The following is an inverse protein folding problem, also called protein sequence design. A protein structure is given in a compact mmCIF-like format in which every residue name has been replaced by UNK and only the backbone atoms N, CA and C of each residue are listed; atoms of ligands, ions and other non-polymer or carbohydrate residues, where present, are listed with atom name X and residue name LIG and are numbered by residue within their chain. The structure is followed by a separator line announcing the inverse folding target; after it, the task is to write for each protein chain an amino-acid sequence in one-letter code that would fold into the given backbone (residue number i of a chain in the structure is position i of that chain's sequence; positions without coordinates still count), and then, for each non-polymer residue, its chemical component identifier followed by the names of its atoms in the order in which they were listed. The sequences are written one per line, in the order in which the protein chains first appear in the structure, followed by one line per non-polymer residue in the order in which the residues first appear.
data_IF_247668691392
#
_entry.id   IF_247668691392
#
_cell.length_a   1.000
_cell.length_b   1.000
_cell.length_c   1.000
_cell.angle_alpha   90.00
_cell.angle_beta   90.00
_cell.angle_gamma   90.00
#
_symmetry.space_group_name_H-M   'P 1'
#
loop_
_entity.id
_entity.type
_entity.pdbx_description
1 polymer ?
#
# COMPACT_ATOMS: atom_id res chain seq x y z
N UNK A 1 -3.53 -30.70 59.26
CA UNK A 1 -3.87 -31.00 57.96
C UNK A 1 -4.19 -29.07 58.05
N UNK A 2 -3.13 -28.42 57.62
CA UNK A 2 -3.04 -26.75 57.49
C UNK A 2 -1.53 -26.30 56.79
N UNK A 3 -1.83 -26.82 54.92
CA UNK A 3 -0.93 -26.61 54.56
C UNK A 3 -0.85 -26.05 52.93
N UNK A 4 -1.82 -25.87 52.83
CA UNK A 4 -2.44 -25.82 51.38
C UNK A 4 -3.28 -24.14 51.27
N UNK A 5 -3.10 -23.75 51.87
CA UNK A 5 -4.32 -22.01 51.77
C UNK A 5 -3.32 -21.11 51.41
N UNK A 6 -1.81 -21.07 51.37
CA UNK A 6 -0.71 -19.65 50.99
C UNK A 6 -0.52 -19.52 50.04
N UNK A 7 -0.91 -20.23 49.24
CA UNK A 7 -0.21 -20.40 47.66
C UNK A 7 -1.52 -19.74 46.85
N UNK A 8 -2.46 -19.68 46.93
CA UNK A 8 -4.17 -19.38 46.40
C UNK A 8 -3.86 -17.77 46.27
N UNK A 9 -3.86 -16.84 47.17
CA UNK A 9 -3.98 -15.74 47.00
C UNK A 9 -3.14 -14.56 46.16
N UNK A 10 -1.57 -15.47 46.01
CA UNK A 10 -0.78 -14.52 44.75
C UNK A 10 -1.07 -14.75 43.47
N UNK A 11 -1.79 -15.85 43.24
CA UNK A 11 -2.27 -16.49 41.66
C UNK A 11 -3.19 -15.57 41.47
N UNK A 12 -4.40 -15.72 42.33
CA UNK A 12 -5.53 -14.74 41.85
C UNK A 12 -5.18 -13.22 41.57
N UNK A 13 -4.49 -12.96 42.31
CA UNK A 13 -3.91 -11.71 42.62
C UNK A 13 -3.28 -11.18 40.81
N UNK A 14 -2.29 -12.14 40.68
CA UNK A 14 -1.64 -11.79 39.15
C UNK A 14 -2.65 -12.23 38.06
N UNK A 15 -3.73 -13.03 38.28
CA UNK A 15 -4.93 -13.14 37.09
C UNK A 15 -5.57 -12.24 36.99
N UNK A 16 -6.21 -11.60 38.23
CA UNK A 16 -6.93 -10.21 38.22
C UNK A 16 -6.07 -8.92 37.44
N UNK A 17 -4.56 -8.76 37.50
CA UNK A 17 -3.98 -7.38 37.22
C UNK A 17 -3.87 -7.94 35.76
N UNK A 18 -3.83 -9.10 34.92
CA UNK A 18 -3.56 -9.47 33.78
C UNK A 18 -4.85 -9.21 33.07
N UNK A 19 -5.85 -9.50 33.72
CA UNK A 19 -7.33 -9.25 32.92
C UNK A 19 -7.85 -7.95 33.29
N UNK A 20 -7.33 -7.59 34.17
CA UNK A 20 -7.54 -5.44 34.15
C UNK A 20 -7.07 -5.08 32.90
N UNK A 21 -5.29 -5.35 33.29
CA UNK A 21 -4.76 -4.71 31.93
C UNK A 21 -5.44 -5.29 30.40
N UNK A 22 -5.70 -6.43 29.96
CA UNK A 22 -6.34 -7.00 28.90
C UNK A 22 -7.52 -6.07 28.86
N UNK A 23 -8.47 -5.82 29.99
CA UNK A 23 -9.69 -4.50 29.69
C UNK A 23 -9.05 -3.18 29.60
N UNK A 24 -8.42 -2.67 30.03
CA UNK A 24 -7.77 -1.14 29.66
C UNK A 24 -7.11 -1.24 28.31
N UNK A 25 -6.39 -2.77 27.84
CA UNK A 25 -6.06 -2.93 26.38
C UNK A 25 -7.02 -2.82 25.17
N UNK A 26 -8.31 -3.24 25.82
CA UNK A 26 -9.49 -3.27 24.77
C UNK A 26 -9.93 -1.55 24.81
N UNK A 27 -10.33 -0.91 26.08
CA UNK A 27 -11.13 0.28 26.03
C UNK A 27 -10.69 1.15 25.36
N UNK A 28 -9.04 1.17 25.14
CA UNK A 28 -7.99 2.00 24.64
C UNK A 28 -8.45 1.59 23.03
N UNK A 29 -8.19 0.64 23.19
CA UNK A 29 -8.59 0.37 21.41
C UNK A 29 -9.90 0.64 20.72
N UNK A 30 -10.74 0.36 21.53
CA UNK A 30 -12.30 0.86 20.89
C UNK A 30 -12.50 2.44 21.12
N UNK A 31 -12.04 3.60 22.02
CA UNK A 31 -11.01 5.04 21.98
C UNK A 31 -10.74 5.07 20.53
N UNK A 32 -9.79 4.38 20.02
CA UNK A 32 -9.12 4.72 19.54
C UNK A 32 -10.04 4.63 17.99
N UNK A 33 -10.42 3.58 17.60
CA UNK A 33 -11.71 3.58 16.89
C UNK A 33 -12.89 4.46 17.02
N UNK A 34 -13.09 5.25 17.65
CA UNK A 34 -13.93 6.06 17.78
C UNK A 34 -13.74 7.46 17.60
N UNK A 35 -12.67 7.98 16.92
CA UNK A 35 -12.64 9.28 16.52
C UNK A 35 -12.49 9.10 14.74
N UNK A 36 -12.50 8.23 14.56
CA UNK A 36 -12.37 8.10 12.67
C UNK A 36 -13.93 8.96 12.23
N UNK A 37 -15.21 8.47 13.18
CA UNK A 37 -16.21 8.60 12.48
C UNK A 37 -17.40 9.86 12.94
N UNK A 38 -16.29 11.19 12.97
CA UNK A 38 -17.00 12.16 13.33
C UNK A 38 -16.80 13.46 12.60
N UNK A 39 -16.39 13.54 11.13
CA UNK A 39 -16.41 14.61 10.46
C UNK A 39 -16.71 14.22 8.99
N UNK A 40 -18.16 14.39 8.84
CA UNK A 40 -18.97 14.09 7.86
C UNK A 40 -20.52 14.45 8.06
N UNK A 41 -20.22 15.62 7.88
CA UNK A 41 -21.71 16.23 7.66
C UNK A 41 -21.76 17.73 7.62
N UNK A 42 -21.23 18.88 6.79
CA UNK A 42 -21.78 19.79 6.30
C UNK A 42 -21.99 20.07 5.15
N UNK A 43 -22.56 20.12 3.81
CA UNK A 43 -22.40 20.21 2.51
C UNK A 43 -22.02 21.61 1.92
N UNK A 44 -21.43 21.43 0.85
CA UNK A 44 -21.58 22.49 -0.21
C UNK A 44 -20.54 22.05 -1.51
N UNK A 45 -21.12 21.61 -2.48
CA UNK A 45 -20.92 21.37 -3.66
C UNK A 45 -20.11 22.25 -4.02
N UNK A 46 -18.23 22.09 -4.31
CA UNK A 46 -17.97 22.32 -5.60
C UNK A 46 -16.35 21.89 -5.53
N UNK A 47 -16.79 20.75 -6.76
CA UNK A 47 -15.52 20.01 -7.30
C UNK A 47 -14.41 20.70 -7.41
N UNK A 48 -13.49 20.80 -6.29
CA UNK A 48 -11.99 20.86 -6.64
C UNK A 48 -11.67 19.12 -6.68
N UNK A 49 -11.02 19.06 -7.92
CA UNK A 49 -10.13 18.26 -8.46
C UNK A 49 -8.90 17.99 -7.42
N UNK A 50 -8.68 17.33 -6.34
CA UNK A 50 -7.72 17.46 -5.47
C UNK A 50 -7.03 16.39 -5.77
N UNK A 51 -5.79 16.57 -6.48
CA UNK A 51 -4.82 15.56 -6.69
C UNK A 51 -4.33 14.97 -5.38
N UNK A 52 -5.24 14.27 -4.52
CA UNK A 52 -5.00 13.33 -3.89
C UNK A 52 -4.28 12.46 -4.15
N UNK A 53 -2.89 12.63 -3.63
CA UNK A 53 -1.46 11.46 -3.54
C UNK A 53 -2.22 11.08 -2.57
N UNK A 54 -3.08 10.26 -2.21
CA UNK A 54 -2.95 8.96 -1.10
C UNK A 54 -1.87 8.06 -0.67
N UNK A 55 -1.21 7.61 0.18
CA UNK A 55 -0.30 6.75 0.85
C UNK A 55 -1.53 5.37 0.44
N UNK A 56 -0.97 4.11 -0.16
CA UNK A 56 -1.90 3.45 -0.29
C UNK A 56 -0.35 1.65 -0.48
N UNK A 57 -1.29 0.79 -0.33
CA UNK A 57 -0.47 -0.37 0.08
C UNK A 57 -0.38 -1.21 -1.37
N UNK A 58 0.01 -1.79 -1.93
CA UNK A 58 0.12 -2.69 -3.14
C UNK A 58 -0.36 -4.52 -2.18
N UNK A 59 -1.58 -5.08 -2.62
CA UNK A 59 -1.84 -6.15 -2.30
C UNK A 59 -1.34 -7.20 -3.17
N UNK A 60 -0.82 -7.34 -4.23
CA UNK A 60 0.19 -8.46 -4.79
C UNK A 60 0.44 -7.82 -6.30
N UNK A 61 1.52 -8.08 -7.09
CA UNK A 61 1.94 -7.44 -8.61
C UNK A 61 1.43 -9.12 -9.32
N UNK A 62 0.67 -8.37 -10.21
CA UNK A 62 0.24 -9.18 -11.50
C UNK A 62 1.45 -9.22 -12.38
N UNK A 63 2.16 -8.92 -12.71
CA UNK A 63 3.76 -8.71 -14.08
C UNK A 63 4.75 -7.73 -13.77
N UNK A 64 5.25 -7.35 -14.23
CA UNK A 64 5.95 -6.01 -14.15
C UNK A 64 6.03 -4.63 -13.72
N UNK A 65 5.05 -4.59 -14.75
CA UNK A 65 4.46 -3.16 -14.79
C UNK A 65 3.35 -2.73 -14.45
N UNK A 66 2.19 -3.88 -13.85
CA UNK A 66 0.81 -3.84 -13.09
C UNK A 66 0.93 -4.85 -11.31
N UNK A 67 0.35 -4.07 -10.88
CA UNK A 67 0.26 -4.58 -9.61
C UNK A 67 -1.04 -3.89 -9.22
N UNK A 68 -1.99 -4.65 -8.12
CA UNK A 68 -3.16 -3.94 -7.20
C UNK A 68 -2.95 -3.57 -6.10
N UNK A 69 -3.67 -2.68 -5.98
CA UNK A 69 -3.60 -1.79 -4.54
C UNK A 69 -4.99 -2.78 -3.40
N UNK A 70 -4.45 -2.59 -2.07
CA UNK A 70 -5.62 -3.16 -1.03
C UNK A 70 -6.81 -2.98 -1.17
N UNK A 71 -6.89 -2.01 -2.10
CA UNK A 71 -8.28 -1.37 -2.09
C UNK A 71 -9.09 -1.80 -3.40
N UNK A 72 -8.36 -2.86 -4.50
CA UNK A 72 -8.45 -3.54 -5.65
C UNK A 72 -8.36 -2.62 -6.92
N UNK A 73 -8.13 -1.73 -6.65
CA UNK A 73 -7.76 -1.16 -8.18
C UNK A 73 -5.99 -1.80 -8.80
N UNK A 74 -6.88 -1.53 -9.84
CA UNK A 74 -5.34 -2.06 -10.74
C UNK A 74 -4.60 -0.88 -11.32
N UNK A 75 -3.60 -1.24 -10.69
CA UNK A 75 -2.13 -0.11 -11.43
C UNK A 75 -1.63 -0.56 -12.36
N UNK A 76 -1.69 0.40 -13.35
CA UNK A 76 -0.41 -0.19 -14.92
C UNK A 76 0.41 0.83 -14.90
N UNK A 77 1.59 0.87 -14.72
CA UNK A 77 3.10 1.59 -14.57
C UNK A 77 2.45 2.51 -16.07
N UNK A 78 2.52 4.18 -15.97
CA UNK A 78 2.67 4.35 -17.11
C UNK A 78 4.47 4.50 -17.63
N UNK A 79 4.58 4.59 -18.67
CA UNK A 79 6.01 4.64 -19.99
C UNK A 79 6.91 3.52 -19.53
N UNK A 80 6.02 2.86 -18.84
CA UNK A 80 6.62 1.15 -18.29
C UNK A 80 6.49 0.12 -19.41
N UNK A 81 6.55 -0.67 -20.15
CA UNK A 81 6.52 -1.76 -20.60
C UNK A 81 7.53 -2.97 -20.37
N UNK A 82 6.60 -3.92 -19.95
CA UNK A 82 7.68 -5.33 -19.57
C UNK A 82 7.14 -6.60 -20.32
N UNK A 83 8.16 -7.55 -20.21
CA UNK A 83 8.21 -8.81 -20.66
C UNK A 83 6.57 -9.31 -20.16
N UNK A 84 5.57 -10.05 -21.03
CA UNK A 84 4.16 -10.80 -21.00
C UNK A 84 4.42 -11.71 -20.57
N UNK A 85 3.47 -12.61 -19.84
CA UNK A 85 3.75 -14.05 -19.54
C UNK A 85 4.07 -14.92 -20.66
N UNK A 86 5.20 -16.07 -20.42
CA UNK A 86 5.49 -17.14 -21.47
C UNK A 86 6.97 -16.39 -22.05
N UNK A 87 6.96 -15.04 -21.93
CA UNK A 87 8.40 -14.48 -22.70
C UNK A 87 9.31 -13.72 -21.37
N UNK A 88 10.66 -14.30 -21.84
CA UNK A 88 12.04 -13.64 -21.11
C UNK A 88 12.24 -12.92 -20.36
N UNK A 89 11.97 -12.91 -19.14
CA UNK A 89 12.74 -11.76 -18.43
C UNK A 89 11.10 -11.52 -17.52
N UNK A 90 9.80 -12.15 -17.90
CA UNK A 90 8.95 -11.79 -17.23
C UNK A 90 8.65 -12.27 -15.44
N UNK A 91 9.51 -13.13 -15.14
CA UNK A 91 9.61 -13.40 -13.54
C UNK A 91 10.29 -12.87 -12.96
N UNK A 92 11.34 -11.94 -13.92
CA UNK A 92 12.35 -11.04 -13.00
C UNK A 92 11.61 -9.38 -13.14
N UNK A 93 11.47 -9.32 -14.74
CA UNK A 93 10.19 -7.68 -14.11
C UNK A 93 9.40 -7.89 -13.13
N UNK A 94 8.67 -9.05 -12.79
CA UNK A 94 8.11 -9.45 -11.40
C UNK A 94 8.29 -8.93 -10.29
N UNK A 95 9.89 -9.68 -9.96
CA UNK A 95 9.81 -10.04 -8.90
C UNK A 95 10.49 -8.75 -8.48
N UNK A 96 11.04 -7.84 -9.50
CA UNK A 96 12.15 -6.59 -9.22
C UNK A 96 10.49 -5.24 -9.01
N UNK A 97 9.61 -5.67 -9.88
CA UNK A 97 8.55 -4.43 -9.50
C UNK A 97 8.09 -4.71 -7.68
N UNK A 98 8.03 -6.12 -7.44
CA UNK A 98 7.24 -6.44 -6.31
C UNK A 98 8.47 -5.97 -4.82
N UNK A 99 9.61 -5.63 -5.08
CA UNK A 99 10.72 -4.96 -4.10
C UNK A 99 10.82 -3.69 -4.00
N UNK A 100 9.72 -3.43 -5.13
CA UNK A 100 9.52 -1.78 -4.69
C UNK A 100 8.18 -1.56 -3.91
N UNK A 101 7.09 -2.26 -3.99
CA UNK A 101 5.11 -2.25 -4.23
C UNK A 101 5.06 -2.75 -2.86
N UNK A 102 5.87 -3.72 -2.77
CA UNK A 102 4.83 -4.78 -1.87
C UNK A 102 6.00 -4.62 -0.49
N UNK A 103 4.46 -4.56 0.80
CA UNK A 103 5.12 -4.27 2.09
C UNK A 103 5.52 -2.90 2.36
N UNK A 104 5.15 -1.83 1.62
CA UNK A 104 5.59 -0.62 1.50
C UNK A 104 4.51 0.23 1.50
N UNK A 105 4.48 1.43 2.03
CA UNK A 105 3.23 2.61 1.54
C UNK A 105 4.17 3.26 -0.08
N UNK A 106 2.93 3.26 -0.96
CA UNK A 106 3.33 3.69 -2.06
C UNK A 106 2.06 4.90 -2.29
N UNK A 107 3.22 5.82 -3.56
CA UNK A 107 2.57 7.22 -3.78
C UNK A 107 1.86 6.81 -4.71
N UNK A 108 0.50 7.26 -5.08
CA UNK A 108 0.28 7.00 -6.56
C UNK A 108 -0.15 8.00 -7.40
N UNK A 109 0.51 8.55 -8.40
CA UNK A 109 -0.02 9.77 -9.06
C UNK A 109 -1.17 9.23 -10.59
N UNK A 110 -2.36 9.26 -10.33
CA UNK A 110 -3.29 8.92 -11.43
C UNK A 110 -3.47 9.80 -12.37
N UNK A 111 -3.28 9.14 -13.81
CA UNK A 111 -3.42 10.09 -15.22
C UNK A 111 -4.80 9.46 -15.97
N UNK A 112 -5.06 8.64 -15.46
CA UNK A 112 -6.34 7.99 -16.21
C UNK A 112 -6.49 6.50 -16.29
N UNK A 113 -7.01 5.76 -17.02
CA UNK A 113 -7.88 4.66 -17.32
C UNK A 113 -7.05 4.28 -18.37
N UNK A 114 -6.59 3.02 -18.72
CA UNK A 114 -6.37 2.00 -20.13
C UNK A 114 -7.70 1.29 -20.63
N UNK A 115 -7.23 0.84 -21.89
CA UNK A 115 -8.55 0.21 -22.56
C UNK A 115 -9.22 -0.93 -21.68
N UNK A 116 -8.45 -1.52 -20.90
CA UNK A 116 -8.66 -2.71 -19.94
C UNK A 116 -9.40 -2.13 -18.73
N UNK A 117 -9.03 -0.97 -18.47
CA UNK A 117 -9.91 -0.82 -17.12
C UNK A 117 -9.00 -0.70 -15.74
N UNK A 118 -7.40 -0.60 -15.64
CA UNK A 118 -6.86 -0.43 -15.12
C UNK A 118 -5.77 1.05 -14.93
N UNK A 119 -5.99 1.67 -13.96
CA UNK A 119 -5.26 3.27 -13.74
C UNK A 119 -4.02 3.09 -14.31
N UNK A 120 -4.00 4.32 -15.33
CA UNK A 120 -2.48 4.30 -15.74
C UNK A 120 -2.01 5.55 -14.78
N UNK A 121 -0.76 5.24 -13.93
CA UNK A 121 -0.18 5.93 -13.01
C UNK A 121 1.43 5.79 -13.26
N UNK A 122 1.34 7.02 -12.46
CA UNK A 122 2.94 7.27 -12.11
C UNK A 122 3.06 6.75 -10.14
N UNK A 123 4.41 5.93 -10.25
CA UNK A 123 4.03 5.17 -8.96
C UNK A 123 5.76 5.71 -8.22
N UNK A 124 5.63 5.97 -6.99
CA UNK A 124 7.06 6.60 -6.50
C UNK A 124 6.76 5.62 -4.32
N UNK A 125 7.73 5.27 -4.30
CA UNK A 125 7.92 5.15 -3.37
C UNK A 125 8.97 5.50 -2.05
N UNK A 126 9.41 5.93 -0.96
CA UNK A 126 10.11 6.81 -0.14
C UNK A 126 11.29 5.64 0.33
N UNK A 127 12.35 5.36 0.64
CA UNK A 127 13.49 4.40 0.45
C UNK A 127 14.59 5.34 1.25
N UNK A 128 14.52 5.20 2.66
CA UNK A 128 15.62 6.10 3.53
C UNK A 128 15.42 7.53 3.38
N UNK A 129 14.48 8.46 2.98
CA UNK A 129 14.61 9.60 2.43
C UNK A 129 14.37 9.93 1.32
N UNK A 130 14.40 9.19 0.32
CA UNK A 130 14.75 9.66 -0.93
C UNK A 130 13.36 9.25 -1.99
N UNK A 131 13.02 9.73 -2.26
CA UNK A 131 11.30 9.48 -3.39
C UNK A 131 11.89 9.06 -4.66
N UNK A 132 11.98 7.71 -4.83
CA UNK A 132 12.31 7.01 -6.35
C UNK A 132 10.52 6.55 -7.16
N UNK A 133 10.81 7.17 -8.48
CA UNK A 133 9.73 6.83 -8.93
C UNK A 133 9.92 5.10 -9.96
N UNK A 134 9.23 4.76 -9.30
CA UNK A 134 9.26 3.11 -9.36
C UNK A 134 9.51 2.52 -11.10
N UNK A 135 8.72 3.29 -12.04
CA UNK A 135 8.09 3.50 -13.79
C UNK A 135 9.38 3.32 -14.07
N UNK A 136 10.43 4.68 -13.40
CA UNK A 136 11.54 5.07 -14.35
C UNK A 136 12.46 3.61 -13.55
N UNK A 137 12.54 3.11 -12.52
CA UNK A 137 13.86 1.82 -12.35
C UNK A 137 13.33 0.87 -13.26
N UNK A 138 12.17 0.51 -13.67
CA UNK A 138 11.91 -0.32 -14.32
C UNK A 138 12.37 -0.57 -15.54
N UNK A 139 12.74 0.46 -16.17
CA UNK A 139 13.14 0.86 -17.27
C UNK A 139 14.74 1.11 -17.69
N UNK A 140 15.26 1.79 -16.60
CA UNK A 140 16.71 2.11 -16.04
C UNK A 140 17.33 0.83 -15.52
N UNK A 141 16.90 0.10 -15.14
CA UNK A 141 17.41 -1.78 -14.56
C UNK A 141 17.06 -2.57 -15.95
N UNK A 142 16.47 -2.25 -17.27
CA UNK A 142 15.99 -2.87 -18.43
C UNK A 142 15.43 -4.42 -17.72
N UNK A 143 14.52 -4.10 -17.11
CA UNK A 143 13.20 -4.81 -16.69
C UNK A 143 12.32 -5.00 -17.58
N UNK A 144 12.03 -3.39 -18.07
CA UNK A 144 11.60 -3.37 -19.05
C UNK A 144 11.88 -2.19 -20.19
N UNK A 145 10.58 -1.56 -21.27
CA UNK A 145 10.99 -0.79 -21.78
C UNK A 145 10.19 0.90 -21.96
N UNK A 146 11.12 1.66 -22.52
CA UNK A 146 10.35 3.11 -22.59
C UNK A 146 9.42 2.51 -23.68
N UNK A 147 7.61 2.98 -23.02
CA UNK A 147 6.59 3.04 -23.81
C UNK A 147 5.55 3.94 -23.71
N UNK A 148 5.43 4.68 -24.66
CA UNK A 148 4.61 5.95 -24.67
C UNK A 148 3.19 5.45 -25.01
N UNK A 149 2.14 5.34 -24.21
CA UNK A 149 1.08 4.69 -24.23
C UNK A 149 -0.09 6.33 -25.06
N UNK A 150 -0.71 5.88 -25.85
CA UNK A 150 -1.66 6.91 -26.52
C UNK A 150 -1.15 8.49 -26.60
N UNK A 151 0.48 8.75 -26.81
CA UNK A 151 1.14 9.84 -26.49
C UNK A 151 1.22 10.43 -25.77
N UNK A 152 1.20 9.80 -24.36
CA UNK A 152 1.93 10.29 -23.05
C UNK A 152 2.68 10.80 -23.01
N UNK A 153 3.27 12.00 -22.33
CA UNK A 153 4.78 12.82 -21.52
C UNK A 153 5.35 11.49 -21.13
N UNK A 154 6.24 10.92 -21.58
CA UNK A 154 7.31 10.35 -20.77
C UNK A 154 8.44 11.12 -19.97
N UNK A 155 8.50 12.25 -20.46
CA UNK A 155 9.31 13.20 -19.70
C UNK A 155 9.86 13.16 -18.35
N UNK A 156 9.27 12.42 -17.52
CA UNK A 156 9.52 12.19 -16.16
C UNK A 156 10.19 10.77 -15.97
N UNK A 157 10.97 10.45 -17.29
CA UNK A 157 12.07 9.21 -17.39
C UNK A 157 13.20 9.24 -17.54
N UNK A 158 13.26 10.62 -18.34
CA UNK A 158 14.61 11.61 -18.57
C UNK A 158 15.65 11.96 -17.74
#
# INVERSE_FOLDING_TARGET
MAFISRFKTPIIILISLVVLAILIFISLKLLSNSNNDLFSQTGNETETISNETAQEEALYVVDGDTFETSHGESIRLLCADTPEEGQAGYEDSKIFLSTFVLGREILIEREGLDVYNRTLAWVSVNIHGYDILVNKEIVDNRYGSLYEYNGTDCGRMK
#
